data_IF_821407167800
#
_entry.id   IF_821407167800
#
_cell.length_a   1.000
_cell.length_b   1.000
_cell.length_c   1.000
_cell.angle_alpha   90.00
_cell.angle_beta   90.00
_cell.angle_gamma   90.00
#
_symmetry.space_group_name_H-M   'P 1'
#
loop_
_entity.id
_entity.type
_entity.pdbx_description
1 polymer ?
#
# COMPACT_ATOMS: atom_id res chain seq x y z
N UNK A 1 37.87 8.15 -9.64
CA UNK A 1 36.90 8.33 -10.18
C UNK A 1 36.54 7.01 -10.00
N UNK A 2 35.60 5.86 -9.39
CA UNK A 2 35.57 4.69 -9.35
C UNK A 2 33.81 5.11 -9.34
N UNK A 3 33.42 4.18 -10.82
CA UNK A 3 32.00 4.17 -10.82
C UNK A 3 31.26 2.95 -9.77
N UNK A 4 30.60 3.55 -8.94
CA UNK A 4 29.91 3.02 -7.73
C UNK A 4 28.78 2.85 -8.55
N UNK A 5 28.49 1.66 -9.06
CA UNK A 5 27.19 0.77 -9.38
C UNK A 5 26.11 1.03 -7.94
N UNK A 6 24.96 1.52 -9.06
CA UNK A 6 23.96 1.78 -8.31
C UNK A 6 23.15 0.44 -7.91
N UNK A 7 23.58 -0.15 -6.40
CA UNK A 7 22.86 -1.68 -6.05
C UNK A 7 21.44 -0.94 -5.35
N UNK A 8 20.53 -1.92 -5.05
CA UNK A 8 19.15 -1.40 -4.67
C UNK A 8 19.70 -2.04 -3.01
N UNK A 9 19.06 -1.23 -2.15
CA UNK A 9 19.59 -1.53 -0.77
C UNK A 9 18.86 -2.45 -0.44
N UNK A 10 19.76 -3.64 0.33
CA UNK A 10 19.37 -4.55 0.97
C UNK A 10 19.39 -4.80 2.79
N UNK A 11 20.22 -3.54 3.07
CA UNK A 11 20.29 -3.16 4.39
C UNK A 11 20.33 -1.92 4.91
N UNK A 12 19.85 -1.40 5.88
CA UNK A 12 19.38 -0.42 6.53
C UNK A 12 20.67 0.79 6.55
N UNK A 13 22.20 0.16 6.84
CA UNK A 13 23.01 1.00 6.56
C UNK A 13 23.25 1.40 5.13
N UNK A 14 23.23 0.94 3.93
CA UNK A 14 23.08 0.64 2.86
C UNK A 14 21.53 2.20 2.27
N UNK A 15 21.06 1.83 3.22
CA UNK A 15 19.89 3.01 2.60
C UNK A 15 20.13 4.23 3.20
N UNK A 16 21.10 4.66 4.42
CA UNK A 16 21.82 5.73 4.93
C UNK A 16 22.92 6.05 4.51
N UNK A 17 23.48 5.35 3.80
CA UNK A 17 24.61 5.85 2.93
C UNK A 17 24.15 6.16 1.56
N UNK A 18 22.89 5.65 0.71
CA UNK A 18 22.10 6.44 -0.14
C UNK A 18 21.61 7.48 0.33
N UNK A 19 20.94 7.39 1.52
CA UNK A 19 20.39 8.50 1.99
C UNK A 19 21.16 10.03 2.27
N UNK A 20 22.17 9.47 2.50
CA UNK A 20 23.66 11.02 2.87
C UNK A 20 23.75 11.03 1.15
N UNK A 21 23.94 9.88 0.29
CA UNK A 21 24.40 10.38 -0.71
C UNK A 21 23.76 11.53 -1.97
N UNK A 22 21.89 10.93 -1.48
CA UNK A 22 21.07 11.57 -2.20
C UNK A 22 20.63 12.61 -1.65
N UNK A 23 21.02 13.23 -0.53
CA UNK A 23 21.18 14.39 0.39
C UNK A 23 22.16 15.35 -0.17
N UNK A 24 23.42 14.58 -0.29
CA UNK A 24 24.54 15.49 -0.67
C UNK A 24 24.12 16.35 -2.02
N UNK A 25 23.96 15.03 -3.39
CA UNK A 25 23.40 15.74 -4.45
C UNK A 25 22.35 16.38 -4.24
N UNK A 26 21.34 16.22 -3.46
CA UNK A 26 20.27 17.15 -3.64
C UNK A 26 20.60 18.94 -3.13
N UNK A 27 21.65 18.96 -2.64
CA UNK A 27 21.82 20.26 -2.35
C UNK A 27 22.11 21.08 -3.57
N UNK A 28 22.83 20.35 -4.53
CA UNK A 28 23.38 21.32 -5.93
C UNK A 28 21.83 20.58 -6.97
N UNK A 29 21.60 19.73 -7.21
CA UNK A 29 20.24 19.41 -7.85
C UNK A 29 19.30 18.87 -7.75
N UNK A 30 18.42 19.57 -6.65
CA UNK A 30 17.19 19.28 -5.82
C UNK A 30 16.05 18.78 -7.05
N UNK A 31 15.72 19.40 -8.23
CA UNK A 31 15.04 18.64 -9.01
C UNK A 31 15.18 17.45 -10.10
N UNK A 32 16.36 17.07 -10.00
CA UNK A 32 17.12 15.92 -10.47
C UNK A 32 16.66 15.00 -9.74
N UNK A 33 16.74 14.77 -8.26
CA UNK A 33 16.52 13.74 -7.48
C UNK A 33 14.86 13.90 -7.55
N UNK A 34 13.98 14.88 -7.30
CA UNK A 34 12.54 15.02 -7.14
C UNK A 34 12.44 14.09 -8.42
N UNK A 35 12.93 14.60 -9.75
CA UNK A 35 12.19 13.53 -11.16
C UNK A 35 12.45 12.78 -10.81
N UNK A 36 13.32 12.22 -10.40
CA UNK A 36 14.32 10.69 -10.59
C UNK A 36 12.89 9.67 -9.25
N UNK A 37 12.66 10.22 -8.15
CA UNK A 37 11.45 9.65 -6.98
C UNK A 37 10.32 9.74 -8.03
N UNK A 38 10.15 10.78 -8.37
CA UNK A 38 8.84 10.32 -9.20
C UNK A 38 8.48 10.07 -9.93
N UNK A 39 9.64 9.72 -11.26
CA UNK A 39 9.91 8.62 -11.89
C UNK A 39 9.28 7.09 -11.55
N UNK A 40 10.41 6.74 -10.56
CA UNK A 40 10.71 5.34 -9.68
C UNK A 40 9.16 4.85 -9.16
N UNK A 41 8.78 6.01 -8.35
CA UNK A 41 7.31 5.86 -7.96
C UNK A 41 6.37 5.54 -8.89
N UNK A 42 5.97 6.39 -9.95
CA UNK A 42 5.29 6.20 -10.95
C UNK A 42 4.94 5.00 -11.62
N UNK A 43 6.77 4.85 -12.09
CA UNK A 43 6.85 3.61 -12.42
C UNK A 43 6.48 2.15 -11.78
N UNK A 44 6.34 2.29 -10.90
CA UNK A 44 6.51 1.53 -9.31
C UNK A 44 4.81 1.26 -9.23
N UNK A 45 4.19 2.15 -9.01
CA UNK A 45 2.39 2.35 -9.19
C UNK A 45 1.46 2.25 -10.11
N UNK A 46 2.18 2.78 -11.69
CA UNK A 46 1.71 1.87 -12.97
C UNK A 46 1.32 0.73 -13.20
N UNK A 47 2.81 0.70 -12.91
CA UNK A 47 2.76 -1.30 -12.99
C UNK A 47 2.53 -2.37 -12.21
N UNK A 48 1.24 -1.05 -10.89
CA UNK A 48 0.67 -2.08 -9.49
C UNK A 48 1.81 -3.07 -8.93
N UNK A 49 3.30 -3.11 -9.09
CA UNK A 49 4.38 -3.61 -8.18
C UNK A 49 4.17 -3.16 -6.29
N UNK A 50 4.22 -3.69 -5.54
CA UNK A 50 3.85 -3.86 -4.28
C UNK A 50 5.00 -3.36 -3.48
N UNK A 51 5.05 -2.65 -2.14
CA UNK A 51 6.06 -1.91 -1.45
C UNK A 51 5.99 -0.54 -1.18
N UNK A 52 5.52 0.14 -2.05
CA UNK A 52 4.81 1.54 -1.97
C UNK A 52 5.29 2.16 -0.39
N UNK A 53 5.47 1.44 0.35
CA UNK A 53 5.52 1.77 1.67
C UNK A 53 6.84 2.59 1.96
N UNK A 54 7.52 1.53 1.21
CA UNK A 54 9.36 1.79 1.45
C UNK A 54 9.48 3.33 0.55
N UNK A 55 8.84 3.37 -0.40
CA UNK A 55 9.34 4.92 -1.15
C UNK A 55 8.01 6.02 0.05
N UNK A 56 7.55 5.43 0.30
CA UNK A 56 7.01 6.74 0.79
C UNK A 56 7.58 7.22 2.20
N UNK A 57 8.21 6.16 2.88
CA UNK A 57 9.26 6.41 4.58
C UNK A 57 10.23 7.20 3.69
N UNK A 58 10.79 6.86 2.42
CA UNK A 58 12.00 8.20 1.73
C UNK A 58 11.66 9.18 1.89
N UNK A 59 10.35 9.32 1.25
CA UNK A 59 9.75 10.47 1.26
C UNK A 59 9.71 11.36 2.28
N UNK A 60 8.92 10.83 2.87
CA UNK A 60 9.34 11.71 4.61
C UNK A 60 11.21 12.17 5.28
N UNK A 61 11.59 10.73 4.90
CA UNK A 61 13.01 10.78 4.82
C UNK A 61 13.98 12.36 4.48
N UNK A 62 13.28 12.61 3.10
CA UNK A 62 13.92 13.55 2.53
C UNK A 62 13.66 14.57 2.23
N UNK A 63 11.73 14.55 2.35
CA UNK A 63 10.92 15.94 2.19
C UNK A 63 10.32 16.42 3.25
N UNK A 64 10.29 15.82 4.59
CA UNK A 64 9.82 15.61 5.81
C UNK A 64 8.44 15.58 5.68
N UNK A 65 7.64 15.52 6.45
CA UNK A 65 6.38 15.21 6.83
C UNK A 65 4.91 15.15 5.96
N UNK A 66 5.21 16.84 5.89
CA UNK A 66 3.96 17.70 5.12
C UNK A 66 3.94 17.87 3.82
N UNK A 67 5.45 17.87 2.97
CA UNK A 67 5.60 17.80 1.66
C UNK A 67 5.64 16.41 1.23
N UNK A 68 6.45 15.31 1.83
CA UNK A 68 6.25 14.36 1.51
C UNK A 68 4.99 13.64 1.59
N UNK A 69 4.28 13.91 2.40
CA UNK A 69 2.68 13.51 2.24
C UNK A 69 2.04 13.78 0.85
N UNK A 70 2.07 15.33 0.72
CA UNK A 70 1.21 15.90 -0.56
C UNK A 70 2.19 15.08 -1.71
N UNK A 71 3.48 15.01 -1.83
CA UNK A 71 4.06 14.70 -3.10
C UNK A 71 3.21 13.00 -3.60
N UNK A 72 3.61 12.12 -2.29
CA UNK A 72 3.49 10.76 -2.11
C UNK A 72 1.98 10.87 -2.02
N UNK A 73 1.03 11.25 -2.27
CA UNK A 73 -0.60 11.05 -1.94
C UNK A 73 -0.96 11.34 -3.68
N UNK A 74 -0.40 12.94 -3.66
CA UNK A 74 0.07 13.19 -5.80
C UNK A 74 0.05 11.99 -6.84
N UNK A 75 1.53 11.03 -6.17
CA UNK A 75 1.91 10.42 -7.04
C UNK A 75 1.32 9.03 -6.98
N UNK A 76 0.76 8.63 -6.08
CA UNK A 76 -0.42 7.30 -5.56
C UNK A 76 -1.51 7.67 -6.94
N UNK A 77 -1.93 9.27 -6.38
CA UNK A 77 -3.11 8.83 -7.04
C UNK A 77 -2.93 9.08 -8.64
N UNK A 78 -2.39 9.93 -9.23
CA UNK A 78 -1.87 9.77 -10.68
C UNK A 78 -0.89 8.44 -10.96
N UNK A 79 -0.46 7.82 -10.08
CA UNK A 79 -0.21 6.34 -10.79
C UNK A 79 -1.24 5.28 -11.04
N UNK A 80 -1.80 5.63 -9.99
CA UNK A 80 -3.23 4.61 -10.08
C UNK A 80 -3.99 5.02 -10.55
N UNK A 81 -4.09 6.08 -11.64
CA UNK A 81 -5.12 6.37 -12.48
C UNK A 81 -3.90 5.93 -13.85
N UNK A 82 -2.99 5.97 -13.91
CA UNK A 82 -2.35 5.62 -15.10
C UNK A 82 -2.24 4.06 -14.86
N UNK A 83 -2.45 2.94 -13.77
CA UNK A 83 -2.77 1.65 -13.67
C UNK A 83 -3.96 1.57 -14.51
N UNK A 84 -5.05 2.15 -13.91
CA UNK A 84 -6.55 2.29 -14.19
C UNK A 84 -6.49 2.04 -15.98
N UNK A 85 -5.72 3.13 -16.22
CA UNK A 85 -5.74 3.38 -18.14
C UNK A 85 -5.22 2.32 -18.21
N UNK A 86 -3.84 1.68 -18.35
CA UNK A 86 -3.02 0.78 -18.77
C UNK A 86 -4.48 -0.77 -18.59
N UNK A 87 -5.07 -0.89 -17.76
CA UNK A 87 -5.86 -1.45 -17.37
C UNK A 87 -6.79 -1.80 -18.06
N UNK A 88 -7.60 -0.75 -18.42
CA UNK A 88 -8.98 -0.10 -19.54
C UNK A 88 -8.16 -0.29 -20.79
N UNK A 89 -7.45 -0.46 -21.46
CA UNK A 89 -6.68 -0.76 -22.52
C UNK A 89 -6.28 -2.45 -23.12
N UNK A 90 -5.93 -2.82 -21.88
CA UNK A 90 -4.97 -4.38 -22.34
C UNK A 90 -5.65 -5.07 -21.14
N UNK A 91 -5.74 -4.77 -19.73
CA UNK A 91 -6.21 -5.56 -18.88
C UNK A 91 -7.08 -6.03 -18.44
N UNK A 92 -8.35 -5.87 -19.25
CA UNK A 92 -9.84 -6.27 -18.80
C UNK A 92 -9.97 -7.97 -19.27
N UNK A 93 -9.18 -8.49 -20.12
CA UNK A 93 -9.12 -10.06 -20.28
C UNK A 93 -8.60 -10.82 -19.39
N UNK A 94 -7.18 -10.30 -19.65
CA UNK A 94 -6.37 -10.88 -18.23
C UNK A 94 -6.95 -10.97 -16.74
N UNK A 95 -7.35 -10.07 -16.45
CA UNK A 95 -8.19 -9.82 -14.85
C UNK A 95 -8.99 -10.57 -14.56
N UNK A 96 -10.26 -10.61 -15.88
CA UNK A 96 -11.49 -11.63 -15.44
C UNK A 96 -10.76 -13.18 -16.29
N UNK A 97 -9.83 -13.22 -16.75
CA UNK A 97 -9.58 -14.70 -16.97
C UNK A 97 -8.89 -15.05 -15.95
N UNK A 98 -7.77 -14.61 -14.98
CA UNK A 98 -7.05 -15.51 -13.67
C UNK A 98 -7.86 -15.04 -12.81
N UNK A 99 -8.79 -13.85 -12.07
CA UNK A 99 -10.15 -13.80 -11.32
C UNK A 99 -11.29 -13.57 -11.41
N UNK A 100 -11.97 -14.39 -11.99
CA UNK A 100 -13.56 -14.12 -12.41
C UNK A 100 -13.95 -14.06 -11.54
N UNK A 101 -14.14 -14.96 -10.31
CA UNK A 101 -14.94 -14.69 -8.85
C UNK A 101 -14.93 -13.67 -8.06
N UNK A 102 -13.96 -12.92 -8.11
CA UNK A 102 -13.48 -11.93 -7.61
C UNK A 102 -13.64 -10.87 -8.15
N UNK A 103 -13.45 -10.51 -9.55
CA UNK A 103 -14.63 -9.73 -10.23
C UNK A 103 -15.70 -9.37 -10.19
N UNK A 104 -16.85 -10.51 -10.05
CA UNK A 104 -17.80 -10.51 -10.59
C UNK A 104 -18.71 -10.49 -8.95
N UNK A 105 -17.77 -10.73 -7.81
CA UNK A 105 -18.46 -10.20 -6.47
C UNK A 105 -18.08 -8.72 -6.30
N UNK A 106 -17.04 -8.11 -6.81
CA UNK A 106 -16.38 -6.88 -6.85
C UNK A 106 -17.64 -5.92 -7.82
N UNK A 107 -18.06 -6.69 -8.89
CA UNK A 107 -18.92 -5.86 -9.60
C UNK A 107 -20.18 -5.84 -8.95
N UNK A 108 -20.65 -6.97 -8.27
CA UNK A 108 -21.82 -7.26 -7.67
C UNK A 108 -22.36 -5.78 -6.30
N UNK A 109 -21.06 -5.58 -5.65
CA UNK A 109 -20.87 -5.13 -4.17
C UNK A 109 -21.31 -3.08 -5.17
N UNK A 110 -20.40 -3.11 -6.27
CA UNK A 110 -20.20 -1.79 -7.01
C UNK A 110 -21.81 -1.76 -7.40
N UNK A 111 -22.27 -2.55 -7.64
CA UNK A 111 -23.54 -2.12 -8.46
C UNK A 111 -24.74 -1.84 -7.12
N UNK A 112 -24.78 -2.94 -6.04
CA UNK A 112 -25.35 -2.78 -4.98
C UNK A 112 -25.06 -1.59 -4.22
N UNK A 113 -24.29 -0.51 -4.40
CA UNK A 113 -23.12 0.61 -3.63
C UNK A 113 -23.05 1.67 -4.54
N UNK A 114 -24.21 1.11 -5.36
CA UNK A 114 -23.60 2.51 -6.86
C UNK A 114 -24.34 4.49 -6.18
N UNK A 115 -25.09 4.32 -5.78
CA UNK A 115 -25.63 5.28 -4.83
C UNK A 115 -25.09 6.18 -4.17
N UNK A 116 -23.99 5.21 -3.44
CA UNK A 116 -22.40 5.46 -2.08
C UNK A 116 -21.25 5.12 -2.92
N UNK A 117 -21.26 5.00 -4.09
CA UNK A 117 -19.54 4.33 -5.28
C UNK A 117 -18.42 4.81 -4.26
N UNK A 118 -18.35 6.27 -4.18
CA UNK A 118 -17.69 7.12 -3.40
C UNK A 118 -16.68 6.87 -2.05
N UNK A 119 -17.78 6.58 -1.11
CA UNK A 119 -17.73 6.30 0.19
C UNK A 119 -17.14 4.65 0.17
N UNK A 120 -17.91 4.16 -0.88
CA UNK A 120 -17.72 2.19 -0.48
C UNK A 120 -16.16 1.91 -1.53
N UNK A 121 -15.75 2.85 -1.95
CA UNK A 121 -14.50 2.90 -3.16
C UNK A 121 -13.29 3.32 -1.71
N UNK A 122 -13.49 4.26 -1.06
CA UNK A 122 -12.81 4.75 0.40
C UNK A 122 -12.34 3.98 1.36
N UNK A 123 -13.70 3.32 1.72
CA UNK A 123 -13.85 2.13 2.82
C UNK A 123 -12.84 0.80 2.30
N UNK A 124 -13.21 0.53 1.44
CA UNK A 124 -12.38 -0.70 0.45
C UNK A 124 -10.83 -0.42 0.86
N UNK A 125 -10.26 1.29 1.09
CA UNK A 125 -8.74 1.57 0.76
C UNK A 125 -8.52 2.11 2.22
N UNK A 126 -9.31 2.36 2.87
CA UNK A 126 -9.18 2.54 4.59
C UNK A 126 -8.79 1.54 5.23
N UNK A 127 -9.75 -0.02 4.56
CA UNK A 127 -10.10 -0.91 5.66
C UNK A 127 -9.53 -1.75 4.04
N UNK A 128 -8.10 -2.62 4.68
CA UNK A 128 -6.98 -3.38 3.32
C UNK A 128 -7.98 -4.33 3.05
N UNK A 129 -9.01 -4.64 2.93
CA UNK A 129 -10.12 -5.95 2.34
C UNK A 129 -9.31 -6.44 1.31
N UNK A 130 -9.05 -5.45 0.40
CA UNK A 130 -8.70 -5.83 -0.88
C UNK A 130 -7.52 -5.38 -1.08
N UNK A 131 -6.06 -5.96 -2.27
CA UNK A 131 -4.88 -5.06 -2.30
C UNK A 131 -5.09 -3.89 -3.37
N UNK A 132 -4.42 -2.91 -2.71
CA UNK A 132 -4.69 -1.60 -3.52
C UNK A 132 -4.44 -1.92 -4.72
N UNK A 133 -3.42 -2.61 -5.86
CA UNK A 133 -3.12 -3.19 -6.86
C UNK A 133 -4.34 -3.58 -7.73
N UNK A 134 -5.06 -4.38 -6.84
CA UNK A 134 -6.66 -5.19 -7.40
C UNK A 134 -7.27 -4.29 -7.91
N UNK A 135 -8.17 -3.42 -6.62
CA UNK A 135 -8.52 -2.31 -7.10
C UNK A 135 -8.26 -1.68 -8.14
N UNK A 136 -7.41 -0.86 -8.30
CA UNK A 136 -6.91 0.08 -9.42
C UNK A 136 -6.83 -0.99 -10.76
N UNK A 137 -6.84 -2.40 -10.68
CA UNK A 137 -6.57 -2.78 -12.33
C UNK A 137 -8.26 -3.09 -12.41
N UNK A 138 -9.12 -3.29 -11.26
CA UNK A 138 -10.60 -3.89 -11.68
C UNK A 138 -11.36 -2.57 -11.51
N UNK A 139 -11.10 -1.44 -11.28
CA UNK A 139 -11.75 -0.47 -11.81
C UNK A 139 -12.15 -0.02 -12.88
N UNK A 140 -11.64 -0.15 -13.49
CA UNK A 140 -11.70 -0.10 -15.09
C UNK A 140 -12.79 -0.98 -15.65
N UNK A 141 -12.62 -2.22 -15.36
CA UNK A 141 -13.78 -3.29 -15.85
C UNK A 141 -15.07 -2.98 -15.14
N UNK A 142 -15.64 -2.56 -14.13
CA UNK A 142 -16.01 -1.95 -13.12
C UNK A 142 -16.92 -0.99 -13.79
N UNK A 143 -16.33 -0.36 -14.17
CA UNK A 143 -17.01 0.88 -14.98
C UNK A 143 -17.50 2.24 -14.02
N UNK A 144 -16.37 2.46 -13.08
CA UNK A 144 -15.77 3.40 -12.20
C UNK A 144 -15.46 4.40 -12.89
N UNK A 145 -15.80 5.61 -12.72
CA UNK A 145 -15.63 6.42 -13.33
C UNK A 145 -14.13 7.37 -12.95
N UNK A 146 -13.60 7.97 -13.95
CA UNK A 146 -12.14 8.05 -13.47
C UNK A 146 -11.75 9.33 -11.97
N UNK A 147 -12.30 10.13 -11.73
CA UNK A 147 -12.71 11.14 -10.73
C UNK A 147 -12.83 10.81 -9.76
N UNK A 148 -13.88 10.03 -9.40
CA UNK A 148 -14.58 9.17 -8.08
C UNK A 148 -13.50 8.37 -7.94
N UNK A 149 -12.67 7.23 -8.46
CA UNK A 149 -11.58 6.97 -8.41
C UNK A 149 -10.07 7.67 -7.96
N UNK A 150 -9.61 8.52 -8.75
CA UNK A 150 -8.67 9.47 -8.31
C UNK A 150 -8.58 10.05 -6.89
N UNK A 151 -10.02 10.37 -6.62
CA UNK A 151 -10.24 10.75 -5.82
C UNK A 151 -10.17 10.14 -4.32
N UNK A 152 -10.72 9.01 -4.61
CA UNK A 152 -10.52 7.65 -3.68
C UNK A 152 -9.16 7.44 -3.27
N UNK A 153 -8.34 7.03 -4.40
CA UNK A 153 -7.48 7.07 -4.16
C UNK A 153 -6.10 8.14 -3.27
N UNK A 154 -6.99 9.10 -3.68
CA UNK A 154 -5.89 10.51 -3.12
C UNK A 154 -6.22 10.56 -1.40
N UNK A 155 -7.35 10.46 -0.88
CA UNK A 155 -7.97 10.70 0.27
C UNK A 155 -7.87 9.34 0.85
N UNK A 156 -8.40 8.28 0.47
CA UNK A 156 -8.43 6.79 0.69
C UNK A 156 -6.95 5.93 1.83
N UNK A 157 -5.93 6.59 0.58
CA UNK A 157 -4.39 6.79 1.12
C UNK A 157 -3.84 7.18 1.78
N UNK A 158 -4.47 8.52 1.68
CA UNK A 158 -4.03 9.81 2.79
C UNK A 158 -3.68 9.18 4.23
N UNK A 159 -3.93 8.52 4.77
CA UNK A 159 -3.76 7.76 6.08
C UNK A 159 -2.58 7.30 6.16
N UNK A 160 -2.70 6.43 5.65
CA UNK A 160 -1.56 5.17 5.02
C UNK A 160 -0.23 5.76 5.06
N UNK A 161 -0.42 6.11 3.84
CA UNK A 161 0.46 7.75 3.39
C UNK A 161 1.44 8.58 4.48
N UNK A 162 0.57 9.00 4.98
CA UNK A 162 0.79 10.00 6.42
C UNK A 162 2.01 9.26 7.40
N UNK A 163 1.41 8.11 7.60
CA UNK A 163 1.93 6.95 8.44
C UNK A 163 3.41 6.79 7.99
N UNK A 164 3.58 6.26 7.00
CA UNK A 164 4.69 5.76 6.35
C UNK A 164 5.40 7.00 6.29
N UNK A 165 5.63 8.17 5.81
CA UNK A 165 6.15 9.59 5.48
C UNK A 165 6.28 9.86 7.14
N UNK A 166 5.69 10.07 8.08
CA UNK A 166 5.91 10.51 9.25
C UNK A 166 6.89 9.52 9.36
N UNK A 167 6.98 8.42 9.81
CA UNK A 167 8.12 7.10 9.94
C UNK A 167 9.78 7.77 9.35
N UNK A 168 9.33 7.85 8.64
CA UNK A 168 10.72 8.47 7.72
C UNK A 168 10.83 9.79 8.14
N UNK A 169 10.47 10.42 8.25
CA UNK A 169 10.74 11.93 8.80
C UNK A 169 11.11 11.80 10.35
N UNK A 170 10.60 11.00 11.21
CA UNK A 170 10.96 10.37 12.45
C UNK A 170 12.41 10.07 11.96
N UNK A 171 12.48 8.87 11.33
CA UNK A 171 13.89 8.13 11.40
C UNK A 171 15.34 8.96 10.73
N UNK A 172 14.58 10.01 9.83
CA UNK A 172 15.75 11.28 9.30
C UNK A 172 16.28 11.67 10.63
N UNK A 173 15.11 12.00 11.75
CA UNK A 173 16.20 12.96 13.15
C UNK A 173 16.93 11.71 13.79
N UNK A 174 16.24 10.94 13.97
CA UNK A 174 17.36 9.75 14.49
C UNK A 174 18.67 9.44 14.20
N UNK A 175 19.97 10.73 14.06
CA UNK A 175 20.80 10.97 13.23
C UNK A 175 22.27 10.96 14.65
N UNK A 176 22.05 10.40 15.54
CA UNK A 176 22.80 10.31 16.53
C UNK A 176 22.93 8.68 16.74
N UNK A 177 24.04 8.02 16.48
CA UNK A 177 24.00 6.32 15.91
C UNK A 177 24.24 5.87 17.73
N UNK A 178 24.67 6.83 18.60
CA UNK A 178 24.50 6.61 20.13
C UNK A 178 22.34 6.04 20.89
N UNK A 179 21.87 6.75 20.14
CA UNK A 179 20.33 6.83 20.87
C UNK A 179 19.51 5.43 20.53
N UNK A 180 20.74 5.07 19.43
CA UNK A 180 19.72 3.56 19.06
C UNK A 180 19.62 2.49 19.75
N UNK A 181 20.92 3.09 20.29
CA UNK A 181 21.19 1.30 21.62
C UNK A 181 20.32 1.66 22.97
N UNK A 182 19.12 3.38 23.22
CA UNK A 182 18.80 3.75 23.85
C UNK A 182 17.44 2.60 24.58
N UNK A 183 17.18 1.92 25.24
CA UNK A 183 16.15 0.97 25.82
C UNK A 183 14.88 1.61 25.38
N UNK A 184 14.71 3.16 25.05
CA UNK A 184 13.60 4.11 24.93
C UNK A 184 13.28 3.14 23.32
N UNK A 185 14.33 3.59 22.50
CA UNK A 185 13.65 3.45 20.99
C UNK A 185 13.56 1.66 20.67
N UNK A 186 14.23 1.02 21.43
CA UNK A 186 13.99 -0.56 21.69
C UNK A 186 12.58 -0.57 21.62
N UNK A 187 11.72 0.39 23.20
CA UNK A 187 10.86 0.22 23.38
C UNK A 187 9.46 0.36 22.10
N UNK A 188 10.09 1.26 21.42
CA UNK A 188 8.81 2.33 20.71
C UNK A 188 8.74 1.53 19.72
N UNK A 189 10.23 0.67 19.12
CA UNK A 189 9.87 -0.14 17.91
C UNK A 189 9.36 -1.22 18.36
N UNK A 190 9.62 -1.75 18.95
CA UNK A 190 8.55 -2.75 19.24
C UNK A 190 7.44 -2.60 20.06
N UNK A 191 6.75 -1.48 19.88
CA UNK A 191 5.24 -0.93 20.07
C UNK A 191 5.20 -0.45 18.80
N UNK A 192 5.28 -0.02 18.17
CA UNK A 192 4.76 -0.01 16.90
C UNK A 192 5.47 -1.13 15.71
N UNK A 193 6.00 -2.35 16.15
CA UNK A 193 6.17 -3.40 15.58
C UNK A 193 4.78 -4.14 16.26
N UNK A 194 4.41 -4.19 17.40
CA UNK A 194 2.79 -4.71 18.00
C UNK A 194 1.81 -4.49 17.32
N UNK A 195 1.68 -2.93 17.42
CA UNK A 195 0.70 -1.81 16.62
C UNK A 195 0.73 -2.38 15.40
N UNK A 196 1.43 -2.56 14.54
CA UNK A 196 1.39 -2.84 12.91
C UNK A 196 1.05 -4.54 13.16
N UNK A 197 1.53 -5.35 14.02
CA UNK A 197 0.84 -6.80 13.72
C UNK A 197 -0.69 -7.10 14.52
N UNK A 198 -1.00 -6.09 15.12
CA UNK A 198 -2.44 -5.93 15.54
C UNK A 198 -3.54 -6.40 14.53
N UNK A 199 -3.56 -5.37 13.54
CA UNK A 199 -4.50 -5.74 12.35
C UNK A 199 -4.22 -6.99 12.03
N UNK A 200 -2.96 -7.52 11.53
CA UNK A 200 -2.46 -9.01 11.40
C UNK A 200 -3.14 -9.90 11.86
N UNK A 201 -2.43 -9.85 13.50
CA UNK A 201 -3.49 -11.07 14.56
C UNK A 201 -4.67 -10.85 14.47
N UNK A 202 -5.26 -9.99 14.95
CA UNK A 202 -6.70 -9.59 14.32
C UNK A 202 -7.33 -10.84 13.43
N UNK A 203 -6.58 -10.37 11.97
CA UNK A 203 -7.39 -10.46 10.71
C UNK A 203 -7.43 -12.01 10.56
N UNK A 204 -6.03 -12.50 11.19
CA UNK A 204 -6.13 -14.09 11.49
C UNK A 204 -6.43 -14.74 12.45
N UNK A 205 -6.82 -14.20 13.93
CA UNK A 205 -8.00 -14.37 14.57
C UNK A 205 -9.11 -14.67 14.02
N UNK A 206 -9.78 -13.64 13.38
CA UNK A 206 -11.00 -13.35 12.79
C UNK A 206 -11.58 -14.69 11.59
N UNK A 207 -10.31 -14.72 10.90
CA UNK A 207 -10.56 -15.22 9.32
C UNK A 207 -10.24 -17.51 10.36
N UNK A 208 -9.26 -17.44 11.24
CA UNK A 208 -9.41 -18.99 11.82
C UNK A 208 -10.51 -19.01 12.76
N UNK A 209 -11.61 -18.00 13.46
CA UNK A 209 -12.45 -18.38 13.80
C UNK A 209 -13.63 -18.58 12.56
N UNK A 210 -14.00 -17.97 11.84
CA UNK A 210 -14.54 -18.10 10.87
C UNK A 210 -14.60 -19.77 10.13
N UNK A 211 -13.01 -19.87 10.09
CA UNK A 211 -12.77 -21.48 9.04
C UNK A 211 -12.72 -22.48 10.20
N UNK A 212 -13.09 -22.06 11.34
CA UNK A 212 -13.70 -23.22 12.45
C UNK A 212 -14.98 -23.38 12.28
N UNK A 213 -15.83 -22.21 12.54
CA UNK A 213 -17.21 -22.39 12.41
C UNK A 213 -17.69 -22.93 11.45
N UNK A 214 -17.52 -22.64 10.26
CA UNK A 214 -17.51 -23.07 8.93
C UNK A 214 -17.22 -25.13 8.91
N UNK A 215 -16.19 -25.69 9.57
CA UNK A 215 -15.59 -26.66 9.93
C UNK A 215 -16.56 -27.34 10.78
N UNK A 216 -16.84 -26.91 11.87
CA UNK A 216 -17.90 -27.33 12.76
C UNK A 216 -18.95 -27.52 12.42
N UNK A 217 -19.83 -26.81 12.24
CA UNK A 217 -21.43 -26.90 10.56
C UNK A 217 -21.16 -27.49 9.96
N UNK A 218 -20.27 -28.19 8.64
CA UNK A 218 -20.14 -29.22 8.08
C UNK A 218 -20.38 -30.50 9.09
N UNK A 219 -19.20 -30.61 10.04
CA UNK A 219 -19.20 -32.22 10.61
C UNK A 219 -20.70 -32.27 11.46
N UNK A 220 -21.30 -31.31 11.72
CA UNK A 220 -22.64 -31.85 12.40
C UNK A 220 -22.99 -31.84 11.42
N UNK A 221 -23.49 -31.00 10.06
CA UNK A 221 -24.49 -32.17 9.24
C UNK A 221 -24.30 -33.42 8.54
N UNK A 222 -22.66 -33.71 8.47
CA UNK A 222 -22.68 -34.77 8.24
C UNK A 222 -22.74 -35.46 9.18
N UNK A 223 -22.84 -36.04 10.29
CA UNK A 223 -23.38 -36.56 11.58
C UNK A 223 -24.71 -37.08 11.28
N UNK A 224 -25.56 -35.77 11.52
CA UNK A 224 -26.73 -36.16 11.47
C UNK A 224 -27.81 -36.41 9.96
N UNK A 225 -26.75 -36.07 8.94
CA UNK A 225 -27.30 -36.99 7.42
C UNK A 225 -27.05 -38.75 7.80
N UNK A 226 -25.94 -39.05 8.43
CA UNK A 226 -26.06 -40.40 8.51
C UNK A 226 -26.75 -41.26 9.65
N UNK A 227 -27.86 -40.31 10.30
CA UNK A 227 -29.25 -40.99 11.18
C UNK A 227 -30.05 -40.94 11.03
N UNK A 228 -30.66 -40.51 9.08
CA UNK A 228 -31.67 -40.19 8.58
C UNK A 228 -31.65 -41.30 7.63
N UNK A 229 -31.38 -43.10 7.50
CA UNK A 229 -31.39 -43.99 6.61
C UNK A 229 -31.93 -45.26 7.86
#
# INVERSE_FOLDING_TARGET
>A
MSARLLKFPSDLEELQELAEFLQYYNREHHAYVLLLFCSAYLYKQCFAIPGSSFLNILAGALFGPWMGLLLCSTLTSVGATCCYGLSNIFGKQFVIYYFPDKVAMLQRKVEENRSSLFFFLLFLRLFPMSPNWFLNLTSPILNIPVTLFFISVFIGLMPYNFICVQTGSILSQISSLDAIFSWTTLFKMLAIAIVALIPGTIIKKYSQKHLNLDKSEKSVHVLNGWKSN
#
